data_IF_415137248012
#
_entry.id   IF_415137248012
#
_cell.length_a   1.000
_cell.length_b   1.000
_cell.length_c   1.000
_cell.angle_alpha   90.00
_cell.angle_beta   90.00
_cell.angle_gamma   90.00
#
_symmetry.space_group_name_H-M   'P 1'
#
loop_
_entity.id
_entity.type
_entity.pdbx_description
1 polymer ?
#
# COMPACT_ATOMS: atom_id res chain seq x y z
N UNK A 1 16.51 0.30 -15.79
CA UNK A 1 15.42 0.93 -16.74
C UNK A 1 14.13 1.31 -15.67
N UNK A 2 13.98 2.57 -15.13
CA UNK A 2 12.55 2.08 -14.44
C UNK A 2 11.58 2.51 -14.86
N UNK A 3 11.00 1.38 -14.16
CA UNK A 3 9.66 0.54 -14.75
C UNK A 3 8.73 2.34 -14.79
N UNK A 4 7.84 2.59 -15.86
CA UNK A 4 7.21 3.46 -15.95
C UNK A 4 5.86 2.73 -15.31
N UNK A 5 4.97 3.90 -14.26
CA UNK A 5 3.80 3.28 -13.68
C UNK A 5 3.08 3.93 -13.83
N UNK A 6 1.44 4.08 -14.19
CA UNK A 6 0.48 4.80 -13.86
C UNK A 6 -0.52 4.44 -12.96
N UNK A 7 -0.72 5.94 -12.30
CA UNK A 7 -1.91 5.89 -10.89
C UNK A 7 -2.97 5.76 -11.42
N UNK A 8 -3.96 4.38 -11.34
CA UNK A 8 -5.33 3.75 -12.24
C UNK A 8 -6.21 3.77 -10.94
N UNK A 9 -5.75 3.93 -9.66
CA UNK A 9 -6.58 4.14 -8.05
C UNK A 9 -6.33 4.59 -7.23
N UNK A 10 -6.94 5.73 -6.93
CA UNK A 10 -6.75 6.30 -5.50
C UNK A 10 -8.03 5.99 -4.09
N UNK A 11 -7.72 5.43 -3.08
CA UNK A 11 -8.39 5.45 -2.40
C UNK A 11 -8.25 6.84 -1.28
N UNK A 12 -9.29 6.85 -0.84
CA UNK A 12 -9.74 7.81 0.43
C UNK A 12 -9.01 7.79 0.99
N UNK A 13 -8.48 9.04 2.18
CA UNK A 13 -7.46 9.05 2.82
C UNK A 13 -8.73 8.36 4.31
N UNK A 14 -7.70 7.45 4.85
CA UNK A 14 -7.96 6.94 6.24
C UNK A 14 -7.25 7.51 7.08
N UNK A 15 -7.95 7.51 8.62
CA UNK A 15 -7.26 7.58 9.45
C UNK A 15 -7.38 6.55 10.32
N UNK A 16 -6.46 7.00 11.76
CA UNK A 16 -6.28 5.19 12.31
C UNK A 16 -7.14 4.25 13.09
N UNK A 17 -8.48 4.97 12.79
CA UNK A 17 -9.67 4.38 13.35
C UNK A 17 -10.46 3.41 11.82
N UNK A 18 -10.38 4.60 11.04
CA UNK A 18 -10.79 3.90 9.51
C UNK A 18 -10.42 3.18 8.57
N UNK A 19 -9.15 2.78 9.07
CA UNK A 19 -7.99 2.11 8.04
C UNK A 19 -8.63 0.78 8.23
N UNK A 20 -8.81 0.38 6.69
CA UNK A 20 -9.67 -1.04 6.76
C UNK A 20 -9.37 -2.02 6.99
N UNK A 21 -10.15 -3.11 7.61
CA UNK A 21 -9.74 -4.34 8.47
C UNK A 21 -8.90 -5.37 7.13
N UNK A 22 -9.14 -4.98 5.96
CA UNK A 22 -8.55 -6.38 4.85
C UNK A 22 -7.06 -5.41 5.25
N UNK A 23 -6.70 -4.30 5.10
CA UNK A 23 -5.62 -3.87 5.00
C UNK A 23 -4.80 -4.10 6.17
N UNK A 24 -5.31 -4.75 6.86
CA UNK A 24 -4.93 -4.62 8.51
C UNK A 24 -4.53 -6.48 8.70
N UNK A 25 -5.00 -6.87 7.58
CA UNK A 25 -5.00 -8.36 7.86
C UNK A 25 -3.92 -9.10 6.86
N UNK A 26 -3.06 -10.30 6.35
CA UNK A 26 -2.55 -10.80 5.51
C UNK A 26 -2.70 -10.28 4.30
N UNK A 27 -2.77 -9.62 2.97
CA UNK A 27 -2.62 -9.52 1.37
C UNK A 27 -2.13 -9.03 0.63
N UNK A 28 -2.35 -9.49 -1.05
CA UNK A 28 -1.41 -9.08 -1.49
C UNK A 28 -2.16 -8.18 -2.73
N UNK A 29 -1.55 -7.50 -3.58
CA UNK A 29 -2.34 -7.48 -4.98
C UNK A 29 -2.12 -7.95 -5.80
N UNK A 30 -2.77 -7.68 -7.08
CA UNK A 30 -2.82 -8.85 -8.19
C UNK A 30 -1.76 -8.67 -9.18
N UNK A 31 -1.17 -9.56 -9.94
CA UNK A 31 0.02 -9.77 -10.60
C UNK A 31 -0.45 -8.03 -11.52
N UNK A 32 0.29 -7.61 -12.00
CA UNK A 32 0.93 -5.92 -12.35
C UNK A 32 -0.17 -5.00 -11.97
N UNK A 33 -0.07 -5.18 -10.89
CA UNK A 33 -0.64 -4.50 -9.62
C UNK A 33 0.47 -3.63 -8.66
N UNK A 34 0.95 -2.67 -8.41
CA UNK A 34 1.81 -1.88 -7.36
C UNK A 34 1.04 -1.24 -6.73
N UNK A 35 1.35 -1.18 -5.07
CA UNK A 35 0.80 -0.29 -4.32
C UNK A 35 2.01 0.59 -3.74
N UNK A 36 0.91 2.45 -3.93
CA UNK A 36 1.93 3.21 -3.12
C UNK A 36 1.27 3.50 -1.86
N UNK A 37 2.07 3.48 -0.69
CA UNK A 37 1.47 3.94 0.63
C UNK A 37 1.83 5.35 0.41
N UNK A 38 1.20 6.46 1.23
CA UNK A 38 1.62 7.39 1.33
C UNK A 38 0.85 8.61 3.04
N UNK A 39 2.06 8.65 3.91
CA UNK A 39 1.38 9.04 5.43
C UNK A 39 1.37 10.67 4.77
N UNK A 40 0.33 11.24 5.22
CA UNK A 40 0.31 12.58 5.14
C UNK A 40 0.09 13.15 6.44
N UNK A 41 -0.13 12.32 7.47
CA UNK A 41 0.01 12.73 9.06
C UNK A 41 0.57 11.44 9.91
N UNK A 42 1.28 11.57 11.27
CA UNK A 42 1.11 10.34 12.04
C UNK A 42 2.29 9.54 11.30
N UNK A 43 1.76 8.25 11.73
CA UNK A 43 3.11 6.86 11.48
C UNK A 43 2.24 6.03 11.18
N UNK A 44 2.51 5.31 10.39
CA UNK A 44 1.93 4.31 10.11
C UNK A 44 2.94 3.06 10.04
N UNK A 45 2.51 1.77 10.62
CA UNK A 45 3.55 0.58 10.36
C UNK A 45 3.58 -0.62 9.19
N UNK A 46 4.00 -0.71 8.44
CA UNK A 46 4.41 -1.74 7.73
C UNK A 46 5.08 -3.04 7.96
N UNK A 47 4.10 -3.97 7.57
CA UNK A 47 4.82 -5.92 7.77
C UNK A 47 4.67 -6.36 6.44
N UNK A 48 5.99 -6.60 6.21
CA UNK A 48 6.24 -7.64 4.94
C UNK A 48 5.99 -9.14 5.47
N UNK A 49 5.61 -9.88 4.89
CA UNK A 49 4.87 -11.17 5.12
C UNK A 49 5.69 -12.55 4.36
N UNK A 50 5.38 -13.43 4.54
CA UNK A 50 5.90 -14.47 4.12
C UNK A 50 4.20 -15.00 3.48
N UNK A 51 4.20 -16.04 2.68
CA UNK A 51 2.70 -16.72 2.56
C UNK A 51 2.39 -17.37 3.65
N UNK A 52 2.91 -17.94 4.68
CA UNK A 52 2.40 -18.44 5.73
C UNK A 52 2.12 -17.12 7.00
N UNK A 53 2.13 -15.74 6.63
CA UNK A 53 1.72 -15.22 7.67
C UNK A 53 2.77 -14.70 8.41
N UNK A 54 3.94 -15.67 8.79
CA UNK A 54 5.46 -14.84 9.21
C UNK A 54 5.60 -13.28 9.03
N UNK A 55 5.99 -12.53 10.22
CA UNK A 55 6.84 -11.48 9.42
C UNK A 55 8.08 -11.40 8.98
N UNK A 56 8.55 -11.10 7.84
CA UNK A 56 9.56 -10.96 7.62
C UNK A 56 10.59 -9.83 7.66
N UNK A 57 9.70 -8.38 7.92
CA UNK A 57 10.48 -7.06 7.99
C UNK A 57 9.46 -6.07 8.54
N UNK A 58 9.95 -5.37 8.97
CA UNK A 58 8.76 -4.21 9.70
C UNK A 58 9.54 -2.95 9.11
N UNK A 59 8.44 -2.06 8.36
CA UNK A 59 9.19 -0.62 8.65
C UNK A 59 8.15 0.37 9.52
N UNK A 60 8.50 1.53 9.53
CA UNK A 60 7.57 2.62 10.28
C UNK A 60 7.68 3.67 8.69
N UNK A 61 6.66 4.10 8.63
CA UNK A 61 6.60 5.59 7.82
C UNK A 61 5.77 6.70 8.12
N UNK A 62 6.64 7.51 8.06
CA UNK A 62 6.35 9.28 8.54
C UNK A 62 5.28 9.66 7.72
N UNK A 63 4.76 10.76 7.77
CA UNK A 63 4.57 11.38 7.43
C UNK A 63 6.09 12.71 6.66
N UNK A 64 5.68 13.05 5.05
CA UNK A 64 6.89 13.11 4.57
C UNK A 64 8.18 12.55 4.60
N UNK A 65 7.81 11.57 4.61
CA UNK A 65 8.72 10.20 4.02
C UNK A 65 8.54 10.08 2.62
N UNK A 66 9.04 9.41 1.86
CA UNK A 66 8.60 8.55 0.99
C UNK A 66 8.69 7.33 1.24
N UNK A 67 7.59 6.09 0.79
CA UNK A 67 7.59 4.62 0.66
C UNK A 67 7.39 4.19 -0.61
N UNK A 68 8.05 2.53 -0.17
CA UNK A 68 8.98 1.97 -1.55
C UNK A 68 7.31 1.87 -2.25
N UNK A 69 7.51 1.52 -3.70
CA UNK A 69 6.62 1.00 -4.25
C UNK A 69 6.08 -1.08 -3.71
N UNK A 70 4.77 -1.36 -3.00
CA UNK A 70 4.62 -2.74 -2.63
C UNK A 70 4.19 -3.42 -3.97
N UNK A 71 5.29 -4.38 -4.19
CA UNK A 71 5.43 -5.08 -5.60
C UNK A 71 4.43 -5.91 -5.42
N UNK A 72 3.71 -6.65 -6.60
CA UNK A 72 2.70 -7.86 -7.26
C UNK A 72 3.10 -8.60 -6.53
N UNK A 73 2.02 -9.36 -5.88
CA UNK A 73 1.60 -10.52 -5.38
C UNK A 73 2.69 -10.78 -4.12
N UNK A 74 3.31 -9.12 -3.50
CA UNK A 74 4.11 -9.70 -2.25
C UNK A 74 2.74 -9.22 -1.06
N UNK A 75 3.26 -10.33 -0.01
CA UNK A 75 2.25 -10.54 0.89
C UNK A 75 2.79 -9.72 2.19
N UNK A 76 1.52 -8.66 2.75
CA UNK A 76 1.59 -7.29 3.81
C UNK A 76 0.38 -7.49 4.24
N UNK A 77 0.77 -6.41 5.47
CA UNK A 77 -0.04 -6.01 5.90
C UNK A 77 0.14 -4.55 6.90
N UNK A 78 -0.87 -3.67 7.28
CA UNK A 78 -0.16 -2.32 7.44
C UNK A 78 -1.12 -2.14 8.82
N UNK A 79 -0.79 -0.87 9.43
CA UNK A 79 -1.13 -0.81 11.40
C UNK A 79 -1.08 0.64 11.59
N UNK A 80 -2.45 1.33 12.09
CA UNK A 80 -1.52 2.66 12.18
C UNK A 80 -0.58 2.39 14.18
N UNK A 81 0.71 3.20 13.60
CA UNK A 81 1.23 3.06 14.59
C UNK A 81 0.93 4.38 15.36
N UNK A 82 0.06 5.49 14.82
CA UNK A 82 -0.08 6.68 15.84
C UNK A 82 -1.70 6.95 15.96
N UNK A 83 -2.24 7.62 16.96
CA UNK A 83 -4.09 8.25 17.11
C UNK A 83 -4.29 8.68 15.59
N UNK A 84 -2.97 10.01 15.23
CA UNK A 84 -3.51 11.17 14.45
C UNK A 84 -3.02 10.49 13.01
N UNK A 85 -2.87 9.51 12.84
CA UNK A 85 -2.39 9.02 11.49
C UNK A 85 -3.66 9.55 10.75
N UNK A 86 -2.82 9.45 9.45
CA UNK A 86 -3.89 9.96 8.22
C UNK A 86 -2.99 9.31 6.42
N UNK A 87 -3.36 8.57 6.17
CA UNK A 87 -2.54 7.81 4.70
C UNK A 87 -3.72 7.95 4.00
N UNK A 88 -2.87 7.26 2.47
CA UNK A 88 -4.12 7.04 1.27
C UNK A 88 -3.47 5.90 0.93
N UNK A 89 -4.10 5.07 -0.36
CA UNK A 89 -3.48 4.11 -0.81
C UNK A 89 -3.51 4.18 -2.58
N UNK A 90 -2.56 3.86 -3.13
CA UNK A 90 -2.71 4.17 -4.45
C UNK A 90 -2.18 3.00 -5.13
N UNK A 91 -3.46 2.38 -6.41
CA UNK A 91 -2.67 1.62 -7.30
C UNK A 91 -2.06 2.00 -8.64
N UNK A 92 -1.01 1.59 -9.10
CA UNK A 92 -0.24 1.44 -10.02
C UNK A 92 -0.36 0.07 -11.06
N UNK A 93 -0.25 0.47 -12.29
CA UNK A 93 0.20 -0.69 -13.35
C UNK A 93 1.21 -0.35 -14.66
N UNK A 94 1.45 -0.69 -15.41
CA UNK A 94 2.44 -0.75 -16.19
C UNK A 94 1.31 0.02 -17.99
N UNK A 95 1.79 0.96 -18.42
CA UNK A 95 1.11 1.48 -19.57
C UNK A 95 -0.23 0.41 -20.27
N UNK A 96 0.41 -0.39 -20.77
CA UNK A 96 -0.10 -1.50 -21.33
C UNK A 96 -1.03 -1.99 -20.68
N UNK A 97 -1.24 -2.03 -19.20
CA UNK A 97 -2.41 -2.61 -18.25
C UNK A 97 -3.78 -1.56 -18.15
N UNK A 98 -2.84 -0.76 -18.08
CA UNK A 98 -4.07 0.57 -17.73
C UNK A 98 -5.61 1.09 -18.31
N UNK A 99 -5.72 0.25 -19.30
CA UNK A 99 -7.33 0.32 -19.32
C UNK A 99 -8.19 -0.65 -19.55
N UNK A 100 -7.30 -2.05 -19.35
CA UNK A 100 -7.90 -3.15 -18.26
C UNK A 100 -7.99 -3.36 -16.84
N UNK A 101 -7.53 -2.18 -16.64
CA UNK A 101 -7.17 -1.95 -14.72
C UNK A 101 -8.36 -0.45 -14.31
N UNK A 102 -8.83 -0.02 -15.69
CA UNK A 102 -9.87 0.73 -15.10
C UNK A 102 -11.25 0.97 -15.92
N UNK A 103 -11.59 -0.38 -16.16
CA UNK A 103 -12.73 -0.85 -16.56
C UNK A 103 -13.53 -1.04 -15.58
N UNK A 104 -14.62 -0.31 -14.97
CA UNK A 104 -15.18 -1.08 -13.84
C UNK A 104 -16.39 -1.44 -14.52
#
# INVERSE_FOLDING_TARGET
MAKELICYKRMPVWTADRLPQMFREKHNTKVGTWGKLTVLKGQLKFFELNEDGSVIAEHLFSAGSESPFVEPQSWHRVEAASDDLECFLEFYCTPEDYFSKNTI
#
